data_IF_449905663248
#
_entry.id   IF_449905663248
#
_cell.length_a   1.000
_cell.length_b   1.000
_cell.length_c   1.000
_cell.angle_alpha   90.00
_cell.angle_beta   90.00
_cell.angle_gamma   90.00
#
_symmetry.space_group_name_H-M   'P 1'
#
loop_
_entity.id
_entity.type
_entity.pdbx_description
1 polymer ?
#
# COMPACT_ATOMS: atom_id res chain seq x y z
N UNK A 1 9.88 -17.35 -43.99
CA UNK A 1 11.24 -17.32 -42.66
C UNK A 1 10.92 -15.40 -42.59
N UNK A 2 10.11 -15.67 -41.22
CA UNK A 2 9.94 -13.92 -40.81
C UNK A 2 11.13 -13.99 -39.73
N UNK A 3 11.53 -13.06 -40.23
CA UNK A 3 13.15 -12.34 -39.09
C UNK A 3 12.12 -11.43 -38.25
N UNK A 4 12.02 -11.97 -37.42
CA UNK A 4 11.48 -11.18 -35.93
C UNK A 4 12.46 -10.83 -35.38
N UNK A 5 12.46 -9.37 -35.45
CA UNK A 5 13.55 -8.61 -34.96
C UNK A 5 13.13 -7.88 -33.20
N UNK A 6 14.70 -9.22 -32.77
CA UNK A 6 14.39 -9.12 -31.70
C UNK A 6 15.26 -7.78 -30.95
N UNK A 7 13.74 -7.20 -30.59
CA UNK A 7 14.48 -5.28 -30.13
C UNK A 7 14.87 -5.98 -28.74
N UNK A 8 16.32 -5.09 -28.79
CA UNK A 8 16.65 -5.70 -27.36
C UNK A 8 15.78 -4.84 -26.17
N UNK A 9 15.82 -5.49 -25.34
CA UNK A 9 14.93 -4.85 -24.27
C UNK A 9 15.22 -3.62 -23.57
N UNK A 10 14.42 -2.17 -23.89
CA UNK A 10 15.17 -0.83 -23.07
C UNK A 10 15.62 -1.26 -21.73
N UNK A 11 17.09 -0.56 -21.35
CA UNK A 11 17.40 -0.59 -20.01
C UNK A 11 16.63 0.54 -19.40
N UNK A 12 16.11 1.62 -20.07
CA UNK A 12 15.49 2.31 -19.51
C UNK A 12 14.41 2.25 -18.03
N UNK A 13 13.53 1.54 -18.24
CA UNK A 13 13.14 1.27 -16.89
C UNK A 13 14.06 0.22 -15.92
N UNK A 14 14.97 -0.18 -16.01
CA UNK A 14 15.71 -1.21 -15.27
C UNK A 14 16.55 0.11 -14.02
N UNK A 15 16.68 1.35 -14.94
CA UNK A 15 17.65 2.73 -14.90
C UNK A 15 16.63 3.56 -13.90
N UNK A 16 15.31 3.71 -14.07
CA UNK A 16 14.50 4.27 -13.44
C UNK A 16 14.53 3.47 -12.14
N UNK A 17 14.11 2.49 -11.99
CA UNK A 17 14.15 1.38 -10.68
C UNK A 17 15.07 1.68 -9.82
N UNK A 18 16.29 1.20 -10.27
CA UNK A 18 17.37 1.68 -9.30
C UNK A 18 17.56 3.28 -8.76
N UNK A 19 17.32 4.34 -9.92
CA UNK A 19 17.17 5.68 -9.41
C UNK A 19 16.27 6.17 -7.75
N UNK A 20 15.02 5.57 -8.35
CA UNK A 20 13.84 5.36 -7.50
C UNK A 20 14.62 4.27 -6.45
N UNK A 21 14.69 3.39 -6.71
CA UNK A 21 15.17 2.65 -5.32
C UNK A 21 15.93 3.05 -4.30
N UNK A 22 17.07 3.84 -4.67
CA UNK A 22 18.12 4.77 -4.23
C UNK A 22 17.83 5.80 -3.08
N UNK A 23 16.46 6.72 -4.42
CA UNK A 23 16.20 7.61 -3.07
C UNK A 23 15.14 7.15 -2.33
N UNK A 24 14.36 6.33 -2.65
CA UNK A 24 13.75 4.97 -1.78
C UNK A 24 14.46 4.89 0.26
N UNK A 25 15.75 3.77 -0.43
CA UNK A 25 16.54 3.76 1.01
C UNK A 25 16.60 4.92 1.31
N UNK A 26 17.45 6.33 0.92
CA UNK A 26 17.53 7.17 1.41
C UNK A 26 16.91 7.84 2.57
N UNK A 27 15.58 7.68 1.52
CA UNK A 27 14.07 7.90 2.69
C UNK A 27 14.11 7.31 3.92
N UNK A 28 13.72 5.88 3.78
CA UNK A 28 14.21 5.11 4.64
C UNK A 28 15.45 4.74 5.53
N UNK A 29 16.89 5.73 5.32
CA UNK A 29 17.55 5.35 6.60
C UNK A 29 17.46 7.35 6.75
N UNK A 30 17.00 7.72 6.45
CA UNK A 30 16.34 9.10 7.17
C UNK A 30 15.21 8.52 8.42
N UNK A 31 14.27 7.87 8.35
CA UNK A 31 13.28 7.32 8.63
C UNK A 31 13.81 6.44 10.12
N UNK A 32 14.77 5.86 9.54
CA UNK A 32 15.59 4.81 10.51
C UNK A 32 15.89 5.93 11.92
N UNK A 33 16.74 6.45 11.03
CA UNK A 33 17.40 7.85 11.95
C UNK A 33 16.19 8.59 12.67
N UNK A 34 15.05 8.98 12.44
CA UNK A 34 14.19 9.15 13.04
C UNK A 34 13.32 8.45 13.72
N UNK A 35 13.63 7.32 13.51
CA UNK A 35 12.95 6.23 14.60
C UNK A 35 13.17 6.05 16.12
N UNK A 36 14.87 5.93 15.87
CA UNK A 36 15.74 5.98 16.65
C UNK A 36 16.15 6.70 17.38
N UNK A 37 16.22 8.02 16.60
CA UNK A 37 17.29 8.98 17.09
C UNK A 37 16.08 10.71 17.64
N UNK A 38 15.13 10.74 16.78
CA UNK A 38 14.11 11.53 17.70
C UNK A 38 13.66 11.40 19.01
N UNK A 39 13.70 10.15 19.99
CA UNK A 39 13.86 10.11 21.12
C UNK A 39 14.39 10.46 21.78
N UNK A 40 15.44 10.34 21.60
CA UNK A 40 16.72 10.76 22.35
C UNK A 40 16.48 12.06 22.48
N UNK A 41 16.82 12.93 20.90
CA UNK A 41 17.05 14.54 20.95
C UNK A 41 15.64 14.71 21.61
N UNK A 42 14.88 14.79 21.31
CA UNK A 42 13.74 15.36 21.80
C UNK A 42 12.51 13.87 22.71
N UNK A 43 12.64 14.04 23.92
CA UNK A 43 11.63 13.19 24.66
C UNK A 43 10.47 13.95 24.83
N UNK A 44 9.45 14.12 23.67
CA UNK A 44 8.21 13.43 23.51
C UNK A 44 7.44 12.88 24.71
N UNK A 45 6.55 13.13 25.34
CA UNK A 45 5.85 12.13 26.22
C UNK A 45 5.19 10.90 25.60
N UNK A 46 4.96 11.09 24.10
CA UNK A 46 4.34 10.13 23.10
C UNK A 46 4.74 9.67 21.88
N UNK A 47 5.69 9.18 21.72
CA UNK A 47 6.52 8.82 20.46
C UNK A 47 5.91 7.59 19.45
N UNK A 48 5.25 6.73 20.22
CA UNK A 48 4.50 5.19 19.41
C UNK A 48 3.98 5.68 17.81
N UNK A 49 3.12 6.58 18.10
CA UNK A 49 2.11 6.77 16.86
C UNK A 49 3.13 7.62 15.73
N UNK A 50 4.11 8.51 16.30
CA UNK A 50 5.47 8.83 15.37
C UNK A 50 5.75 7.72 14.48
N UNK A 51 6.12 6.71 15.87
CA UNK A 51 6.74 5.66 15.47
C UNK A 51 6.36 4.45 14.41
N UNK A 52 5.06 4.55 14.20
CA UNK A 52 3.96 3.93 13.30
C UNK A 52 4.09 4.48 12.15
N UNK A 53 4.36 5.92 11.91
CA UNK A 53 4.29 6.78 10.54
C UNK A 53 6.24 6.19 10.07
N UNK A 54 7.20 6.02 10.90
CA UNK A 54 8.20 6.33 10.76
C UNK A 54 8.34 4.38 10.15
N UNK A 55 7.88 4.08 10.86
CA UNK A 55 7.99 1.98 10.46
C UNK A 55 7.38 1.92 9.24
N UNK A 56 6.61 2.76 8.56
CA UNK A 56 5.89 2.57 7.34
C UNK A 56 6.90 3.31 6.27
N UNK A 57 7.73 4.27 6.26
CA UNK A 57 8.86 5.15 5.86
C UNK A 57 10.08 3.84 5.78
N UNK A 58 10.07 3.60 7.01
CA UNK A 58 11.51 2.59 6.67
C UNK A 58 10.85 1.12 5.87
N UNK A 59 9.64 0.67 5.97
CA UNK A 59 9.27 -0.30 4.92
C UNK A 59 9.63 0.18 3.46
N UNK A 60 8.91 1.30 3.12
CA UNK A 60 8.81 1.44 1.74
C UNK A 60 10.20 2.26 0.95
N UNK A 61 11.18 2.34 2.55
CA UNK A 61 12.49 3.07 1.85
C UNK A 61 13.53 1.97 2.22
N UNK A 62 13.50 0.84 3.00
CA UNK A 62 14.53 -0.03 2.93
C UNK A 62 14.42 -0.96 2.36
N UNK A 63 12.82 -1.63 2.45
CA UNK A 63 12.12 -2.65 1.81
C UNK A 63 12.11 -2.62 0.53
N UNK A 64 11.17 -1.79 0.32
CA UNK A 64 10.98 -1.44 -1.58
C UNK A 64 11.74 -0.76 -1.99
N UNK A 65 12.59 0.09 -1.70
CA UNK A 65 13.81 0.57 -2.08
C UNK A 65 14.92 -0.68 -2.46
N UNK A 66 15.30 -1.72 -1.67
CA UNK A 66 16.13 -2.38 -2.09
C UNK A 66 15.86 -3.38 -2.95
N UNK A 67 14.37 -3.66 -2.87
CA UNK A 67 13.58 -4.81 -4.20
C UNK A 67 14.26 -3.81 -5.47
N UNK A 68 13.77 -2.77 -5.47
CA UNK A 68 13.92 -1.65 -6.46
C UNK A 68 15.17 -2.27 -7.09
N UNK A 69 16.64 -1.28 -6.27
CA UNK A 69 17.89 -1.54 -6.62
C UNK A 69 18.04 -2.79 -6.89
N UNK A 70 17.73 -3.83 -6.54
CA UNK A 70 18.45 -5.24 -6.64
C UNK A 70 17.87 -5.33 -7.58
N UNK A 71 16.51 -5.74 -8.02
CA UNK A 71 16.24 -6.30 -9.15
C UNK A 71 16.38 -5.32 -10.53
N UNK A 72 16.68 -3.47 -10.32
CA UNK A 72 16.94 -2.91 -11.30
C UNK A 72 18.35 -3.11 -11.69
N UNK A 73 19.36 -3.43 -10.82
CA UNK A 73 21.01 -4.16 -11.42
C UNK A 73 20.76 -5.35 -12.09
N UNK A 74 20.17 -6.13 -11.16
CA UNK A 74 20.01 -7.82 -12.17
C UNK A 74 19.47 -8.00 -13.92
N UNK A 75 18.80 -6.77 -13.51
CA UNK A 75 18.06 -6.12 -15.10
C UNK A 75 19.11 -5.64 -16.00
N UNK A 76 19.85 -4.49 -15.64
CA UNK A 76 21.15 -4.24 -16.45
C UNK A 76 21.79 -4.80 -16.75
N UNK A 77 22.36 -5.85 -15.68
CA UNK A 77 23.13 -7.06 -16.00
C UNK A 77 22.66 -8.06 -16.80
N UNK A 78 21.31 -7.99 -17.53
CA UNK A 78 20.68 -9.07 -18.08
C UNK A 78 20.57 -10.53 -17.47
N UNK A 79 20.69 -10.17 -15.72
CA UNK A 79 20.70 -11.90 -15.01
C UNK A 79 19.08 -12.31 -15.52
N UNK A 80 18.82 -13.54 -15.80
CA UNK A 80 17.55 -14.33 -15.50
C UNK A 80 17.03 -13.92 -13.47
N UNK A 81 15.90 -13.68 -14.15
CA UNK A 81 15.05 -13.79 -12.60
C UNK A 81 13.98 -15.11 -12.98
N UNK A 82 14.79 -16.17 -11.36
CA UNK A 82 13.70 -17.31 -11.40
C UNK A 82 12.38 -16.81 -10.81
N UNK A 83 11.37 -18.42 -10.96
CA UNK A 83 9.87 -18.46 -10.95
C UNK A 83 9.72 -18.08 -9.41
N UNK A 84 9.10 -17.26 -8.85
CA UNK A 84 8.62 -16.92 -7.33
C UNK A 84 7.92 -18.12 -6.87
N UNK A 85 8.29 -18.53 -5.81
CA UNK A 85 8.33 -20.15 -4.93
C UNK A 85 7.75 -19.10 -3.45
N UNK A 86 6.79 -19.14 -3.21
CA UNK A 86 6.66 -18.22 -1.63
C UNK A 86 6.02 -19.54 -0.55
N UNK A 87 6.54 -19.28 0.43
CA UNK A 87 6.47 -20.31 1.22
C UNK A 87 4.81 -20.80 1.89
N UNK A 88 4.43 -21.69 2.15
CA UNK A 88 2.94 -22.15 1.82
C UNK A 88 2.44 -21.33 2.59
N UNK A 89 0.65 -21.06 2.61
CA UNK A 89 -0.05 -19.87 3.06
C UNK A 89 -0.22 -19.65 4.54
N UNK A 90 -0.19 -21.40 5.39
CA UNK A 90 -0.25 -21.38 6.31
C UNK A 90 0.96 -20.93 6.90
N UNK A 91 2.57 -20.80 6.94
CA UNK A 91 3.04 -20.26 7.48
C UNK A 91 3.28 -18.94 8.09
N UNK A 92 2.75 -18.27 6.99
CA UNK A 92 2.17 -16.72 7.03
C UNK A 92 1.23 -16.54 8.10
N UNK A 93 0.28 -17.62 8.08
CA UNK A 93 -1.02 -17.41 9.58
C UNK A 93 -0.60 -17.53 10.57
N UNK A 94 0.40 -19.19 10.46
CA UNK A 94 0.99 -19.04 12.28
C UNK A 94 2.12 -17.99 12.61
N UNK A 95 2.93 -17.55 11.71
CA UNK A 95 3.75 -15.97 12.05
C UNK A 95 2.85 -15.02 12.26
N UNK A 96 1.65 -14.90 11.51
CA UNK A 96 0.83 -14.01 12.19
C UNK A 96 0.26 -14.17 13.49
N UNK A 97 -0.26 -15.45 14.37
CA UNK A 97 -0.59 -15.60 14.98
C UNK A 97 0.64 -15.27 15.93
N UNK A 98 1.63 -15.52 15.72
CA UNK A 98 2.59 -15.20 16.72
C UNK A 98 3.18 -13.78 17.08
N UNK A 99 2.75 -13.28 15.96
CA UNK A 99 3.23 -11.54 15.91
C UNK A 99 2.15 -10.88 16.46
N UNK A 100 1.28 -11.47 16.49
CA UNK A 100 -0.30 -10.79 17.01
C UNK A 100 -0.18 -10.77 18.63
N UNK A 101 0.38 -12.36 18.90
CA UNK A 101 0.26 -12.55 20.33
C UNK A 101 1.54 -11.70 21.17
N UNK A 102 2.63 -11.67 19.97
CA UNK A 102 3.99 -10.70 20.73
C UNK A 102 3.31 -9.28 20.63
N UNK A 103 2.87 -8.82 20.32
CA UNK A 103 2.66 -7.48 19.98
C UNK A 103 1.52 -7.21 21.08
N UNK A 104 0.51 -8.35 21.55
CA UNK A 104 -0.14 -8.11 22.29
C UNK A 104 0.01 -7.55 24.08
N UNK A 105 1.14 -8.67 24.12
CA UNK A 105 2.20 -8.97 25.25
C UNK A 105 3.15 -7.87 25.28
N UNK A 106 3.50 -6.83 24.86
CA UNK A 106 4.41 -5.97 24.27
C UNK A 106 3.33 -4.66 24.97
N UNK A 107 1.97 -4.59 24.40
CA UNK A 107 1.39 -3.66 24.88
C UNK A 107 0.79 -4.06 26.33
N UNK A 108 -0.24 -5.07 26.42
CA UNK A 108 -0.89 -5.26 27.83
C UNK A 108 0.47 -4.99 29.36
N UNK A 109 1.62 -5.41 28.95
CA UNK A 109 2.96 -5.29 29.83
C UNK A 109 3.46 -3.98 29.80
N UNK A 110 3.49 -3.51 28.72
CA UNK A 110 4.33 -1.73 28.47
C UNK A 110 5.72 -2.19 28.40
N UNK A 111 6.02 -3.31 27.68
CA UNK A 111 7.55 -3.42 26.83
C UNK A 111 8.13 -2.87 26.09
N UNK A 112 8.63 -1.50 26.27
CA UNK A 112 9.32 -0.52 25.80
C UNK A 112 8.39 -0.45 24.53
N UNK A 113 6.96 -0.40 24.67
CA UNK A 113 6.23 -0.07 23.16
C UNK A 113 6.51 0.50 21.89
N UNK A 114 7.13 1.47 22.70
CA UNK A 114 7.47 2.77 21.05
C UNK A 114 7.98 2.24 20.20
N UNK A 115 9.04 1.24 20.88
CA UNK A 115 10.15 0.54 20.12
C UNK A 115 9.93 -1.00 19.32
N UNK A 116 9.17 -1.49 20.64
CA UNK A 116 8.80 -3.20 19.82
C UNK A 116 7.23 -3.50 19.26
N UNK A 117 6.60 -2.33 19.34
CA UNK A 117 5.45 -2.56 18.91
C UNK A 117 5.52 -2.26 16.91
N UNK A 118 6.06 -1.23 16.87
CA UNK A 118 6.08 -0.84 15.56
C UNK A 118 6.54 -2.00 14.35
N UNK A 119 7.68 -2.77 14.50
CA UNK A 119 7.97 -3.83 13.83
C UNK A 119 6.78 -4.75 13.47
N UNK A 120 6.31 -4.96 15.51
CA UNK A 120 5.35 -6.16 15.30
C UNK A 120 4.47 -5.88 14.31
N UNK A 121 3.46 -4.46 14.27
CA UNK A 121 2.45 -3.90 13.96
C UNK A 121 2.67 -4.18 12.34
N UNK A 122 4.10 -3.70 11.75
CA UNK A 122 4.46 -3.98 10.40
C UNK A 122 4.52 -5.52 9.61
N UNK A 123 4.56 -6.20 10.30
CA UNK A 123 4.51 -7.71 10.31
C UNK A 123 3.02 -8.15 10.25
N UNK A 124 2.42 -7.74 10.87
CA UNK A 124 0.75 -7.54 11.31
C UNK A 124 0.54 -7.34 10.20
N UNK A 125 0.34 -6.09 9.56
CA UNK A 125 0.32 -5.57 7.88
C UNK A 125 0.62 -6.69 7.22
N UNK A 126 1.42 -6.84 7.07
CA UNK A 126 2.31 -7.59 5.93
C UNK A 126 1.96 -9.30 5.54
N UNK A 127 1.41 -9.68 7.19
CA UNK A 127 1.65 -11.58 7.14
C UNK A 127 0.44 -12.19 6.13
N UNK A 128 -1.01 -11.25 7.08
CA UNK A 128 -2.38 -11.41 5.95
C UNK A 128 -1.98 -11.43 4.66
N UNK A 129 -1.67 -10.60 4.03
CA UNK A 129 -1.49 -10.22 2.91
C UNK A 129 -0.43 -11.39 2.16
N UNK A 130 0.88 -11.17 2.28
CA UNK A 130 1.60 -12.61 1.96
C UNK A 130 0.61 -13.78 1.98
N UNK A 131 0.21 -13.99 3.19
CA UNK A 131 -0.64 -15.48 3.31
C UNK A 131 -1.57 -15.89 1.94
N UNK A 132 -2.42 -14.72 1.61
CA UNK A 132 -3.11 -14.40 0.76
C UNK A 132 -2.59 -14.60 -1.00
N UNK A 133 -1.70 -13.78 -1.20
CA UNK A 133 -0.63 -13.71 -1.87
C UNK A 133 0.08 -15.30 -2.45
N UNK A 134 0.33 -16.12 -1.13
CA UNK A 134 1.00 -17.12 -1.59
C UNK A 134 0.08 -18.14 -1.72
N UNK A 135 -0.98 -18.28 -1.60
CA UNK A 135 -2.27 -19.30 -1.57
C UNK A 135 -2.31 -18.92 -3.18
N UNK A 136 -3.03 -17.52 -3.87
CA UNK A 136 -3.04 -17.49 -4.82
C UNK A 136 -2.06 -17.80 -6.11
N UNK A 137 -0.65 -17.36 -5.85
CA UNK A 137 -0.07 -18.01 -6.67
C UNK A 137 0.14 -19.21 -7.15
N UNK A 138 0.37 -20.24 -6.11
CA UNK A 138 0.39 -21.55 -6.12
C UNK A 138 -0.96 -22.09 -6.55
N UNK A 139 -1.98 -21.69 -6.62
CA UNK A 139 -3.30 -22.02 -7.43
C UNK A 139 -2.85 -21.87 -8.75
N UNK A 140 -2.34 -20.65 -9.24
CA UNK A 140 -2.01 -19.75 -10.42
C UNK A 140 -0.75 -21.07 -10.98
N UNK A 141 0.08 -21.89 -10.66
CA UNK A 141 1.20 -22.56 -10.73
C UNK A 141 2.38 -21.37 -10.46
N UNK A 142 2.21 -20.49 -9.98
CA UNK A 142 3.45 -19.41 -9.73
C UNK A 142 4.06 -19.44 -10.93
N UNK A 143 2.79 -17.94 -12.18
CA UNK A 143 3.38 -17.89 -13.24
C UNK A 143 3.97 -16.48 -13.23
N UNK A 144 4.68 -15.81 -12.24
CA UNK A 144 5.54 -15.08 -12.50
C UNK A 144 6.71 -15.06 -11.82
N UNK A 145 8.05 -14.55 -12.09
CA UNK A 145 9.19 -14.35 -11.79
C UNK A 145 9.28 -13.51 -10.44
N UNK A 146 10.58 -13.43 -9.97
CA UNK A 146 10.75 -12.89 -8.93
C UNK A 146 10.71 -11.15 -8.86
N UNK A 147 11.34 -11.20 -10.07
CA UNK A 147 11.61 -9.89 -10.35
C UNK A 147 10.29 -9.17 -10.94
N UNK A 148 9.45 -9.75 -11.77
CA UNK A 148 8.11 -9.05 -11.87
C UNK A 148 7.04 -9.02 -10.34
N UNK A 149 6.89 -10.00 -9.47
CA UNK A 149 6.68 -9.74 -8.46
C UNK A 149 7.02 -8.15 -7.39
N UNK A 150 8.17 -8.66 -7.38
CA UNK A 150 9.18 -7.60 -6.50
C UNK A 150 9.02 -5.91 -7.21
N UNK A 151 8.94 -5.87 -8.75
CA UNK A 151 8.67 -4.79 -9.19
C UNK A 151 7.41 -4.29 -9.17
N UNK A 152 6.13 -5.12 -9.27
CA UNK A 152 4.96 -4.60 -9.26
C UNK A 152 4.45 -4.37 -7.76
N UNK A 153 5.23 -5.22 -6.79
CA UNK A 153 4.91 -5.00 -5.14
C UNK A 153 5.70 -3.28 -5.08
N UNK A 154 6.85 -2.92 -5.39
CA UNK A 154 6.97 -1.68 -5.07
C UNK A 154 6.65 -0.86 -5.70
N UNK A 155 5.73 -0.67 -6.96
CA UNK A 155 4.95 -0.17 -7.35
C UNK A 155 3.38 0.06 -7.02
N UNK A 156 3.18 -1.03 -6.44
CA UNK A 156 2.23 -1.01 -5.92
C UNK A 156 2.18 0.01 -4.42
N UNK A 157 3.55 0.04 -3.60
CA UNK A 157 3.57 0.69 -2.76
C UNK A 157 4.29 2.19 -2.57
N UNK A 158 4.48 2.57 -4.11
CA UNK A 158 4.46 3.76 -4.26
C UNK A 158 3.59 4.22 -5.44
N UNK A 159 3.86 4.26 -6.68
CA UNK A 159 3.17 4.93 -7.31
C UNK A 159 1.41 4.63 -7.01
N UNK A 160 1.42 3.26 -6.67
CA UNK A 160 -0.38 3.53 -6.68
C UNK A 160 -0.74 3.79 -5.22
N UNK A 161 0.38 4.19 -4.76
CA UNK A 161 -0.41 5.19 -3.17
C UNK A 161 -0.21 6.36 -3.59
N UNK A 162 0.82 7.04 -4.44
CA UNK A 162 0.28 8.40 -4.61
C UNK A 162 -0.26 8.87 -5.61
N UNK A 163 -0.79 8.28 -6.66
CA UNK A 163 -2.04 8.14 -7.51
C UNK A 163 -3.47 7.93 -6.81
N UNK A 164 -3.77 7.30 -5.48
CA UNK A 164 -4.93 6.74 -4.97
C UNK A 164 -4.67 8.17 -4.05
N UNK A 165 -4.11 8.40 -3.35
CA UNK A 165 -4.03 9.96 -2.76
C UNK A 165 -4.55 11.19 -3.46
N UNK A 166 -3.72 11.36 -4.43
CA UNK A 166 -4.15 12.63 -5.74
C UNK A 166 -5.94 12.08 -6.13
N UNK A 167 -5.93 11.26 -6.25
CA UNK A 167 -7.48 11.00 -7.00
C UNK A 167 -8.36 10.64 -5.71
N UNK A 168 -8.47 10.43 -4.57
CA UNK A 168 -9.24 10.48 -3.54
C UNK A 168 -9.20 12.31 -2.84
N UNK A 169 -8.56 12.49 -3.24
CA UNK A 169 -8.37 14.18 -2.99
C UNK A 169 -9.16 14.90 -4.04
N UNK A 170 -8.47 14.74 -5.16
CA UNK A 170 -9.25 15.60 -6.83
C UNK A 170 -10.43 14.83 -6.99
N UNK A 171 -10.91 13.80 -7.00
CA UNK A 171 -12.24 13.38 -7.22
C UNK A 171 -13.34 14.04 -6.27
N UNK A 172 -13.23 13.98 -5.18
CA UNK A 172 -14.42 14.27 -4.19
C UNK A 172 -14.22 15.74 -4.89
N UNK A 173 -14.16 16.74 -4.91
CA UNK A 173 -13.61 17.71 -5.46
C UNK A 173 -13.98 18.62 -6.70
N UNK A 174 -13.90 17.65 -7.09
CA UNK A 174 -14.09 17.63 -8.92
C UNK A 174 -15.70 17.16 -8.55
N UNK A 175 -16.58 16.30 -8.08
CA UNK A 175 -17.66 15.77 -8.09
C UNK A 175 -18.53 17.12 -7.10
N UNK A 176 -18.06 17.48 -5.99
CA UNK A 176 -18.08 18.90 -5.98
C UNK A 176 -18.78 19.81 -6.62
N UNK A 177 -17.73 20.43 -7.44
CA UNK A 177 -17.79 21.45 -8.79
C UNK A 177 -18.84 21.18 -9.66
N UNK A 178 -19.64 19.60 -9.96
CA UNK A 178 -19.99 19.47 -10.64
C UNK A 178 -21.47 19.16 -10.32
N UNK A 179 -21.60 19.11 -9.20
CA UNK A 179 -22.32 19.41 -8.18
C UNK A 179 -23.15 20.28 -7.66
N UNK A 180 -21.79 21.16 -7.46
CA UNK A 180 -22.24 22.56 -7.54
C UNK A 180 -23.64 23.86 -8.38
N UNK A 181 -23.29 23.17 -9.38
CA UNK A 181 -24.43 23.98 -10.44
C UNK A 181 -25.95 23.55 -9.48
N UNK A 182 -26.14 22.51 -9.00
CA UNK A 182 -27.23 21.36 -8.57
C UNK A 182 -27.19 22.17 -7.10
N UNK A 183 -27.07 22.80 -6.33
CA UNK A 183 -27.00 23.52 -5.17
C UNK A 183 -28.21 23.53 -4.53
N UNK A 184 -29.60 23.46 -5.28
CA UNK A 184 -30.54 23.38 -4.69
C UNK A 184 -30.65 21.49 -4.18
N UNK A 185 -30.67 20.82 -4.53
CA UNK A 185 -30.50 19.91 -4.47
C UNK A 185 -29.22 19.59 -3.21
N UNK A 186 -28.28 20.05 -3.50
CA UNK A 186 -27.36 19.98 -1.94
C UNK A 186 -28.20 21.01 -1.25
N UNK A 187 -28.88 21.99 -1.38
CA UNK A 187 -29.47 22.63 0.25
C UNK A 187 -30.93 21.71 0.43
N UNK A 188 -31.29 20.87 -0.17
CA UNK A 188 -32.09 19.91 0.30
C UNK A 188 -31.51 18.72 1.24
N UNK A 189 -29.98 19.00 0.85
CA UNK A 189 -29.02 17.95 1.43
C UNK A 189 -28.58 18.41 3.17
N UNK A 190 -28.35 19.70 3.04
CA UNK A 190 -27.80 21.10 3.64
C UNK A 190 -29.11 20.65 4.91
N UNK A 191 -30.33 21.09 4.51
CA UNK A 191 -31.23 21.38 5.45
C UNK A 191 -31.28 20.12 6.38
N UNK A 192 -31.12 18.78 5.90
CA UNK A 192 -30.90 17.77 6.65
C UNK A 192 -29.87 17.84 7.46
N UNK A 193 -28.60 18.45 7.13
CA UNK A 193 -27.28 18.02 7.45
C UNK A 193 -26.56 19.38 8.45
N UNK A 194 -26.68 20.58 8.11
CA UNK A 194 -25.92 20.70 8.60
C UNK A 194 -26.87 22.58 10.32
N UNK A 195 -26.58 22.06 11.15
CA UNK A 195 -27.12 23.08 12.24
C UNK A 195 -28.26 22.23 13.24
N UNK A 196 -29.29 21.10 13.19
CA UNK A 196 -30.00 20.90 13.55
C UNK A 196 -29.39 19.36 14.50
N UNK A 197 -29.45 19.51 16.37
CA UNK A 197 -29.50 18.32 16.92
C UNK A 197 -29.68 17.15 16.00
N UNK A 198 -29.15 16.04 16.40
CA UNK A 198 -29.53 14.39 15.50
C UNK A 198 -29.06 14.35 14.03
N UNK A 199 -27.93 14.88 13.93
CA UNK A 199 -27.58 14.86 12.39
C UNK A 199 -27.10 13.23 12.08
N UNK A 200 -26.86 12.17 12.95
CA UNK A 200 -26.46 11.23 12.79
C UNK A 200 -28.12 10.47 12.94
N UNK A 201 -28.81 10.80 13.70
CA UNK A 201 -29.82 9.82 13.55
C UNK A 201 -30.78 10.09 12.25
N UNK A 202 -30.85 11.64 11.82
CA UNK A 202 -31.41 11.97 10.74
C UNK A 202 -30.84 11.18 9.51
N UNK A 203 -29.58 11.21 9.47
CA UNK A 203 -29.13 10.25 8.50
C UNK A 203 -29.23 8.86 8.17
N UNK A 204 -29.36 8.72 9.02
CA UNK A 204 -29.16 6.86 9.28
C UNK A 204 -31.34 6.99 9.44
N UNK A 205 -31.82 7.83 10.14
CA UNK A 205 -33.45 7.42 9.55
C UNK A 205 -33.68 8.17 8.11
N UNK A 206 -32.98 8.34 7.24
CA UNK A 206 -33.49 8.84 5.83
C UNK A 206 -32.84 8.05 4.84
N UNK A 207 -33.43 7.88 3.66
CA UNK A 207 -33.57 6.79 2.55
C UNK A 207 -31.27 7.31 1.83
N UNK A 208 -31.21 8.72 2.68
CA UNK A 208 -29.95 9.16 2.06
C UNK A 208 -28.85 8.43 2.84
N UNK A 209 -29.25 7.93 4.08
CA UNK A 209 -27.92 7.20 3.93
C UNK A 209 -27.14 6.17 2.85
N UNK A 210 -28.16 5.41 2.52
CA UNK A 210 -27.79 4.98 1.18
C UNK A 210 -27.33 5.40 0.18
N UNK A 211 -27.69 6.71 0.23
CA UNK A 211 -26.77 7.48 -1.09
C UNK A 211 -25.33 7.89 -0.53
N UNK A 212 -24.95 8.14 0.79
CA UNK A 212 -24.07 8.01 1.43
C UNK A 212 -23.12 6.81 1.55
N UNK A 213 -23.41 5.93 1.92
CA UNK A 213 -22.89 4.32 2.01
C UNK A 213 -22.41 3.83 0.14
N UNK A 214 -23.19 4.37 -0.72
CA UNK A 214 -23.19 4.14 -1.92
C UNK A 214 -21.72 5.42 -2.29
N UNK A 215 -21.68 6.49 -2.28
CA UNK A 215 -20.73 6.78 -2.55
C UNK A 215 -19.39 6.82 -1.44
N UNK A 216 -19.65 6.11 -0.25
CA UNK A 216 -18.52 6.09 0.10
C UNK A 216 -17.54 4.55 -0.45
N UNK A 217 -18.94 3.10 -0.48
CA UNK A 217 -18.50 2.40 -1.49
C UNK A 217 -17.80 2.14 -2.68
N UNK A 218 -17.86 3.24 -3.69
CA UNK A 218 -17.94 3.41 -4.64
C UNK A 218 -16.27 4.40 -4.66
N UNK A 219 -16.41 5.27 -4.19
CA UNK A 219 -15.64 6.87 -3.97
C UNK A 219 -14.02 6.36 -3.86
N UNK A 220 -14.62 5.47 -3.00
CA UNK A 220 -12.76 4.91 -2.42
C UNK A 220 -12.33 3.72 -3.06
N UNK A 221 -13.21 3.07 -3.46
CA UNK A 221 -12.43 1.89 -4.10
C UNK A 221 -12.36 1.72 -5.39
N UNK A 222 -12.71 2.54 -6.07
CA UNK A 222 -12.48 2.73 -7.38
C UNK A 222 -11.38 3.68 -7.78
N UNK A 223 -10.51 4.59 -7.14
CA UNK A 223 -9.23 5.49 -7.27
C UNK A 223 -8.16 4.20 -6.70
N UNK A 224 -8.49 3.22 -5.60
CA UNK A 224 -7.64 2.43 -4.55
C UNK A 224 -7.61 1.36 -6.52
N UNK A 225 -8.73 0.55 -6.68
CA UNK A 225 -8.63 -0.48 -7.93
C UNK A 225 -7.53 -0.11 -8.94
N UNK A 226 -8.40 1.38 -9.41
CA UNK A 226 -7.81 1.91 -10.62
C UNK A 226 -6.39 1.63 -10.12
N UNK A 227 -5.89 2.49 -9.17
CA UNK A 227 -4.22 2.46 -8.95
C UNK A 227 -3.43 0.89 -8.74
N UNK A 228 -3.71 0.59 -7.87
CA UNK A 228 -3.27 -0.66 -8.27
C UNK A 228 -2.87 -1.43 -9.39
N UNK A 229 -3.93 -1.19 -10.37
CA UNK A 229 -3.62 -1.69 -11.46
C UNK A 229 -2.66 -1.04 -12.60
N UNK A 230 -1.98 0.13 -11.86
CA UNK A 230 -0.58 0.97 -12.73
C UNK A 230 0.61 0.00 -12.32
N UNK A 231 0.60 -0.97 -11.37
CA UNK A 231 1.67 -1.99 -11.49
C UNK A 231 2.13 -2.33 -12.67
N UNK A 232 0.88 -2.88 -13.94
CA UNK A 232 0.30 -3.45 -15.39
C UNK A 232 1.54 -3.02 -16.10
N UNK A 233 1.07 -1.50 -16.43
CA UNK A 233 1.82 -0.61 -17.68
C UNK A 233 3.01 -0.74 -17.45
N UNK A 234 3.91 -0.77 -16.44
CA UNK A 234 4.85 -1.08 -16.40
C UNK A 234 5.69 -1.94 -16.66
N UNK A 235 5.27 -3.42 -17.34
CA UNK A 235 5.99 -4.17 -17.52
C UNK A 235 5.79 -4.31 -19.24
N UNK A 236 4.59 -3.11 -19.98
CA UNK A 236 4.36 -3.17 -21.16
C UNK A 236 3.66 -4.28 -21.66
N UNK A 237 2.67 -4.64 -22.41
CA UNK A 237 1.72 -5.41 -23.33
C UNK A 237 2.45 -6.76 -23.32
N UNK A 238 4.13 -6.42 -24.27
CA UNK A 238 5.11 -7.52 -24.53
C UNK A 238 5.45 -8.35 -23.28
N UNK A 239 5.45 -8.47 -22.46
CA UNK A 239 5.98 -9.14 -21.25
C UNK A 239 4.90 -9.67 -20.70
N UNK A 240 3.90 -9.39 -20.75
CA UNK A 240 2.65 -9.93 -20.15
C UNK A 240 2.14 -11.09 -20.91
N UNK A 241 2.44 -12.91 -20.98
CA UNK A 241 2.49 -13.75 -21.73
C UNK A 241 0.71 -14.79 -21.90
N UNK A 242 -0.05 -13.64 -20.38
CA UNK A 242 -1.58 -14.38 -20.40
C UNK A 242 -1.92 -13.91 -19.32
N UNK A 243 -3.19 -14.48 -19.22
CA UNK A 243 -4.11 -13.57 -18.20
C UNK A 243 -4.13 -13.99 -16.60
N UNK A 244 -3.23 -15.41 -16.32
CA UNK A 244 -3.10 -15.54 -14.96
C UNK A 244 -1.68 -14.47 -14.29
N UNK A 245 -0.78 -14.79 -15.40
CA UNK A 245 0.31 -13.50 -15.49
C UNK A 245 0.18 -12.10 -15.32
N UNK A 246 -0.84 -11.74 -15.83
CA UNK A 246 -1.51 -10.16 -15.81
C UNK A 246 -1.97 -10.18 -14.48
N UNK A 247 -3.07 -11.24 -13.70
CA UNK A 247 -3.89 -11.00 -12.74
C UNK A 247 -2.64 -11.30 -11.16
N UNK A 248 -1.74 -12.08 -11.50
CA UNK A 248 -0.59 -12.21 -10.59
C UNK A 248 0.26 -11.39 -10.17
N UNK A 249 0.84 -10.07 -11.29
CA UNK A 249 1.35 -8.99 -11.46
C UNK A 249 0.73 -7.93 -10.85
N UNK A 250 -0.79 -8.11 -10.94
CA UNK A 250 -2.45 -7.41 -10.51
C UNK A 250 -1.87 -7.55 -8.73
N UNK A 251 -2.13 -8.53 -8.56
CA UNK A 251 -1.77 -9.11 -6.65
C UNK A 251 -0.87 -8.98 -6.35
N UNK A 252 0.30 -8.96 -6.93
CA UNK A 252 1.69 -8.22 -6.59
C UNK A 252 1.48 -6.70 -6.15
N UNK A 253 0.79 -6.15 -7.38
CA UNK A 253 1.08 -4.74 -6.77
C UNK A 253 -0.07 -4.09 -5.68
N UNK A 254 -1.62 -4.92 -5.62
CA UNK A 254 -2.64 -4.77 -5.27
C UNK A 254 -1.90 -5.05 -3.40
N UNK A 255 -0.97 -5.89 -3.49
CA UNK A 255 0.06 -6.61 -2.21
C UNK A 255 0.37 -5.60 -1.59
N UNK A 256 1.47 -4.94 -2.39
CA UNK A 256 2.20 -4.11 -2.32
C UNK A 256 1.56 -2.44 -1.40
N UNK A 257 0.11 -1.99 -1.89
CA UNK A 257 -0.38 -0.93 -1.80
C UNK A 257 -1.29 -1.47 -0.47
N UNK A 258 -1.55 -2.76 -0.16
CA UNK A 258 -2.68 -2.57 1.00
C UNK A 258 -1.98 -2.84 1.78
N UNK A 259 -0.51 -3.21 2.08
CA UNK A 259 0.37 -3.20 3.01
C UNK A 259 0.89 -1.45 3.48
N UNK A 260 1.55 -1.35 2.70
CA UNK A 260 1.84 0.32 3.11
C UNK A 260 0.24 0.94 3.59
N UNK A 261 -0.62 0.92 2.50
CA UNK A 261 -1.81 1.62 3.02
C UNK A 261 -2.25 1.29 4.45
N UNK A 262 -2.43 0.22 4.78
CA UNK A 262 -2.77 -0.08 6.13
C UNK A 262 -2.05 0.46 7.46
N UNK A 263 -0.60 0.54 6.84
CA UNK A 263 0.57 1.30 8.17
C UNK A 263 0.23 2.52 8.53
N UNK A 264 -0.39 2.73 7.16
CA UNK A 264 0.18 4.56 6.63
C UNK A 264 -1.56 4.98 7.50
N UNK A 265 -2.66 4.47 7.60
CA UNK A 265 -4.27 4.46 8.10
C UNK A 265 -3.91 4.20 10.00
N UNK A 266 -3.58 3.24 10.06
CA UNK A 266 -3.16 3.25 11.46
C UNK A 266 -2.34 4.05 12.59
N UNK A 267 -1.30 4.11 11.66
CA UNK A 267 0.03 5.08 11.75
C UNK A 267 -1.00 6.60 12.07
N UNK A 268 -2.17 6.54 10.89
CA UNK A 268 -2.27 8.50 11.52
C UNK A 268 -3.33 7.99 12.47
N UNK A 269 -4.28 7.02 12.85
CA UNK A 269 -5.07 6.77 13.79
C UNK A 269 -4.69 6.89 14.82
N UNK A 270 -3.45 6.04 15.08
CA UNK A 270 -2.88 5.75 16.74
C UNK A 270 -2.06 7.49 16.84
N UNK A 271 -1.75 8.58 15.88
CA UNK A 271 -1.44 9.95 16.54
C UNK A 271 -2.63 10.80 16.25
N UNK A 272 -3.80 10.42 16.13
CA UNK A 272 -4.95 11.15 15.95
C UNK A 272 -5.64 10.71 17.84
N UNK A 273 -5.36 9.75 18.36
CA UNK A 273 -5.95 9.09 19.12
C UNK A 273 -5.25 8.66 20.34
N UNK A 274 -4.25 9.48 20.53
CA UNK A 274 -3.34 9.77 21.14
C UNK A 274 -2.74 8.45 21.69
N UNK A 275 -2.26 7.09 21.07
CA UNK A 275 -1.68 6.06 21.13
C UNK A 275 -0.12 5.68 20.93
#
# INVERSE_FOLDING_TARGET
MEITMQTKPSKFWAYIAVMVGILLMLLGLAALVGYFGLPILFPVEDVLGYNLGQIAAIFLGLFCGSLAVYHGIKSINRSASSALKLPPPYVFWITLAIVLGLGSLVVNFNIIPEYLFPPLFMLGAALSTFSVLSWAYRRMGNPITWRQAALAFVCGSTLSILVAILLEITLPYIAYLLLEPAWVLAEVFADIGWGAPGFIERIFSSPLILVFLAVIAVEAPIPEEFAKALGLPMFGRDRIKNERQAFAIGLASGAGFAILENMLYEGLYANYNGW
#
